data_IF_833476801561
#
_entry.id   IF_833476801561
#
_cell.length_a   1.000
_cell.length_b   1.000
_cell.length_c   1.000
_cell.angle_alpha   90.00
_cell.angle_beta   90.00
_cell.angle_gamma   90.00
#
_symmetry.space_group_name_H-M   'P 1'
#
loop_
_entity.id
_entity.type
_entity.pdbx_description
1 polymer ?
#
# COMPACT_ATOMS: atom_id res chain seq x y z
N UNK A 1 -13.75 12.21 15.98
CA UNK A 1 -12.42 12.58 15.21
C UNK A 1 -11.85 11.37 14.69
N UNK A 2 -11.02 11.28 13.59
CA UNK A 2 -9.52 10.17 13.43
C UNK A 2 -8.79 10.57 14.46
N UNK A 3 -7.65 9.80 14.49
CA UNK A 3 -6.45 9.56 14.97
C UNK A 3 -5.35 9.42 14.83
N UNK A 4 -4.40 10.37 13.82
CA UNK A 4 -3.09 10.00 13.09
C UNK A 4 -2.22 8.85 14.19
N UNK A 5 -2.17 7.67 14.54
CA UNK A 5 -1.24 6.95 14.89
C UNK A 5 -0.05 6.98 14.61
N UNK A 6 1.21 6.28 15.58
CA UNK A 6 2.48 6.36 15.37
C UNK A 6 2.50 5.16 14.55
N UNK A 7 3.19 5.12 13.09
CA UNK A 7 3.64 3.78 12.53
C UNK A 7 4.10 2.51 13.24
N UNK A 8 4.53 3.11 14.46
CA UNK A 8 5.12 2.02 15.32
C UNK A 8 3.60 1.54 16.15
N UNK A 9 3.09 2.46 16.96
CA UNK A 9 2.08 1.52 17.35
C UNK A 9 0.97 0.54 16.25
N UNK A 10 0.65 1.08 14.67
CA UNK A 10 0.10 0.08 14.02
C UNK A 10 0.92 -0.63 13.78
N UNK A 11 2.27 -0.82 13.41
CA UNK A 11 3.28 -2.05 13.65
C UNK A 11 2.64 -3.29 14.49
N UNK A 12 2.82 -2.56 16.00
CA UNK A 12 2.18 -3.60 16.87
C UNK A 12 1.01 -4.22 16.93
N UNK A 13 0.16 -3.36 16.64
CA UNK A 13 -1.79 -3.87 16.45
C UNK A 13 -1.48 -5.15 15.01
N UNK A 14 -0.81 -4.78 14.07
CA UNK A 14 -0.76 -5.58 12.93
C UNK A 14 0.30 -6.75 13.21
N UNK A 15 0.94 -6.89 13.99
CA UNK A 15 1.90 -8.18 14.54
C UNK A 15 0.88 -8.64 15.66
N UNK A 16 0.70 -8.28 16.64
CA UNK A 16 -0.77 -8.98 17.36
C UNK A 16 -1.70 -10.00 17.03
N UNK A 17 -2.15 -9.77 15.56
CA UNK A 17 -2.99 -10.19 14.73
C UNK A 17 -2.83 -11.22 14.38
N UNK A 18 -1.26 -12.41 14.60
CA UNK A 18 -0.82 -13.64 14.38
C UNK A 18 0.59 -13.51 14.05
N UNK A 19 1.68 -14.22 14.10
CA UNK A 19 2.88 -14.40 13.04
C UNK A 19 2.95 -15.32 12.74
N UNK A 20 3.27 -15.06 11.05
CA UNK A 20 3.53 -16.01 10.21
C UNK A 20 5.29 -15.57 9.84
N UNK A 21 6.12 -16.56 10.18
CA UNK A 21 7.70 -16.37 9.18
C UNK A 21 7.69 -16.87 8.20
N UNK A 22 7.52 -15.74 7.28
CA UNK A 22 7.60 -15.46 5.96
C UNK A 22 9.46 -14.99 5.38
N UNK A 23 9.79 -15.28 4.06
CA UNK A 23 10.97 -14.75 3.99
C UNK A 23 10.91 -14.72 2.07
N UNK A 24 11.75 -13.15 1.78
CA UNK A 24 12.09 -13.61 0.29
C UNK A 24 12.76 -14.72 -0.02
N UNK A 25 12.44 -15.06 -1.17
CA UNK A 25 13.68 -16.25 -1.59
C UNK A 25 14.91 -14.94 -1.78
N UNK A 26 16.26 -16.05 -2.11
CA UNK A 26 17.47 -15.33 -1.83
C UNK A 26 17.92 -15.03 -3.03
N UNK A 27 17.58 -15.07 -4.05
CA UNK A 27 17.21 -14.35 -5.69
C UNK A 27 16.82 -12.62 -5.47
N UNK A 28 15.99 -12.58 -4.86
CA UNK A 28 15.68 -11.20 -4.67
C UNK A 28 16.90 -9.76 -4.44
N UNK A 29 16.61 -9.64 -5.66
CA UNK A 29 17.61 -8.27 -5.99
C UNK A 29 16.98 -7.36 -5.32
N UNK A 30 16.50 -6.51 -4.30
CA UNK A 30 15.72 -5.35 -4.26
C UNK A 30 16.17 -4.39 -3.08
N UNK A 31 16.24 -3.21 -3.18
CA UNK A 31 16.86 -2.54 -1.91
C UNK A 31 15.44 -1.92 -1.40
N UNK A 32 14.90 -3.10 -0.29
CA UNK A 32 13.53 -2.50 0.80
C UNK A 32 13.70 -1.69 1.57
N UNK A 33 13.06 -0.79 1.84
CA UNK A 33 13.24 -0.05 3.16
C UNK A 33 12.77 -1.29 4.74
N UNK A 34 14.10 -1.65 5.25
CA UNK A 34 14.20 -2.19 6.70
C UNK A 34 12.26 -2.04 7.64
N UNK A 35 11.98 -0.83 7.97
CA UNK A 35 10.87 -1.02 8.27
C UNK A 35 9.78 -2.12 7.89
N UNK A 36 9.46 -2.00 6.32
CA UNK A 36 8.85 -2.97 5.36
C UNK A 36 9.29 -4.35 5.58
N UNK A 37 10.40 -4.20 5.31
CA UNK A 37 10.82 -6.31 5.36
C UNK A 37 10.83 -6.64 6.81
N UNK A 38 11.11 -5.40 8.30
CA UNK A 38 10.79 -6.46 9.46
C UNK A 38 9.54 -6.95 9.89
N UNK A 39 8.47 -6.00 9.02
CA UNK A 39 6.92 -6.05 9.18
C UNK A 39 7.04 -7.53 8.61
N UNK A 40 6.93 -7.37 6.88
CA UNK A 40 6.38 -8.62 6.43
C UNK A 40 6.87 -9.79 6.60
N UNK A 41 7.67 -10.20 6.82
CA UNK A 41 8.43 -11.45 7.47
C UNK A 41 7.74 -12.08 8.63
N UNK A 42 6.98 -10.99 9.52
CA UNK A 42 6.53 -11.70 10.86
C UNK A 42 4.78 -11.93 10.61
N UNK A 43 4.19 -11.19 9.38
CA UNK A 43 2.86 -10.87 9.57
C UNK A 43 2.64 -12.19 8.33
N UNK A 44 1.19 -12.83 8.66
CA UNK A 44 0.48 -13.11 7.34
C UNK A 44 0.28 -12.04 6.49
N UNK A 45 -0.48 -12.63 5.57
CA UNK A 45 -1.57 -11.02 3.99
C UNK A 45 -2.49 -10.69 4.68
N UNK A 46 -3.04 -9.23 5.23
CA UNK A 46 -3.61 -9.07 6.11
C UNK A 46 -4.54 -7.60 5.79
N UNK A 47 -5.46 -8.42 5.64
CA UNK A 47 -6.64 -6.79 5.12
C UNK A 47 -6.45 -5.23 6.72
N UNK A 48 -5.51 -4.29 6.92
CA UNK A 48 -5.38 -3.53 7.52
C UNK A 48 -7.04 -2.60 6.99
N UNK A 49 -7.51 -2.13 6.16
CA UNK A 49 -8.63 -1.77 5.63
C UNK A 49 -9.43 -2.07 4.57
N UNK A 50 -10.43 -1.80 4.70
CA UNK A 50 -11.20 -1.96 2.73
C UNK A 50 -10.16 -1.71 1.88
N UNK A 51 -9.44 -0.53 1.74
CA UNK A 51 -9.19 0.47 1.08
C UNK A 51 -7.30 -0.40 1.09
N UNK A 52 -6.95 -1.07 1.64
CA UNK A 52 -5.66 -1.57 2.18
C UNK A 52 -5.14 -3.34 3.01
N UNK A 53 -4.65 -3.55 1.53
CA UNK A 53 -4.48 -5.25 2.40
C UNK A 53 -2.73 -5.07 1.80
N UNK A 54 -2.03 -5.44 3.11
CA UNK A 54 -0.77 -5.68 2.96
C UNK A 54 -0.34 -7.36 2.88
N UNK A 55 0.32 -7.40 1.92
CA UNK A 55 0.84 -8.64 1.67
C UNK A 55 2.17 -9.28 2.82
N UNK A 56 2.54 -10.63 3.29
CA UNK A 56 3.54 -10.70 3.76
C UNK A 56 4.71 -10.95 2.28
N UNK A 57 5.73 -11.33 3.07
CA UNK A 57 7.00 -11.60 1.99
C UNK A 57 6.76 -12.43 0.83
N UNK A 58 5.78 -13.48 1.48
CA UNK A 58 5.38 -14.61 0.04
C UNK A 58 4.66 -14.42 -1.31
N UNK A 59 3.03 -13.95 -0.59
CA UNK A 59 2.33 -13.10 -1.32
C UNK A 59 3.18 -12.16 -2.35
N UNK A 60 3.75 -10.73 -1.44
CA UNK A 60 4.33 -10.01 -2.20
C UNK A 60 5.38 -10.30 -3.29
N UNK A 61 6.08 -11.27 -3.45
CA UNK A 61 7.17 -12.19 -4.59
C UNK A 61 6.18 -12.51 -5.46
N UNK A 62 5.33 -13.26 -4.77
CA UNK A 62 4.63 -13.87 -5.61
C UNK A 62 3.54 -12.68 -6.85
N UNK A 63 2.98 -11.84 -6.05
CA UNK A 63 1.98 -10.96 -7.20
C UNK A 63 3.28 -9.91 -7.78
N UNK A 64 4.74 -9.52 -7.36
CA UNK A 64 5.80 -8.76 -8.17
C UNK A 64 5.95 -9.72 -9.13
N UNK A 65 6.20 -11.20 -9.12
CA UNK A 65 6.54 -12.32 -10.44
C UNK A 65 5.34 -12.26 -11.33
N UNK A 66 4.23 -11.99 -10.71
CA UNK A 66 3.27 -12.09 -12.14
C UNK A 66 2.96 -10.86 -12.47
N UNK A 67 3.30 -10.03 -11.96
CA UNK A 67 3.04 -8.65 -13.15
C UNK A 67 4.57 -8.40 -13.21
N UNK A 68 5.48 -9.07 -13.09
CA UNK A 68 6.81 -8.93 -14.19
C UNK A 68 6.53 -9.44 -15.61
N UNK A 69 5.39 -10.12 -16.04
CA UNK A 69 5.18 -9.90 -17.44
C UNK A 69 4.63 -8.93 -18.12
N UNK A 70 5.73 -8.83 -19.47
CA UNK A 70 5.89 -7.99 -20.36
C UNK A 70 4.22 -7.38 -20.90
N UNK A 71 3.15 -8.46 -20.86
CA UNK A 71 1.85 -8.39 -21.50
C UNK A 71 0.92 -7.16 -20.32
N UNK A 72 1.70 -6.62 -19.36
CA UNK A 72 0.94 -5.81 -18.22
C UNK A 72 1.77 -4.34 -18.57
N UNK A 73 2.19 -4.46 -19.64
CA UNK A 73 3.31 -3.09 -19.19
C UNK A 73 3.13 -2.61 -20.68
N UNK A 74 3.64 -1.13 -21.15
CA UNK A 74 4.12 -0.77 -23.09
C UNK A 74 5.37 -1.18 -23.29
N UNK A 75 4.94 -1.80 -24.40
CA UNK A 75 5.64 -2.24 -25.72
C UNK A 75 7.11 -1.46 -25.26
N UNK A 76 6.99 -0.35 -24.48
CA UNK A 76 8.75 0.45 -24.80
C UNK A 76 9.08 0.41 -23.33
N UNK A 77 8.27 -0.56 -22.07
CA UNK A 77 9.38 -0.96 -20.89
C UNK A 77 9.93 -2.15 -21.30
N UNK A 78 11.32 -2.42 -21.27
CA UNK A 78 11.86 -3.32 -21.03
C UNK A 78 11.94 -4.13 -19.86
N UNK A 79 12.49 -5.31 -19.63
CA UNK A 79 12.33 -6.20 -18.39
C UNK A 79 13.07 -5.76 -17.64
N UNK A 80 14.55 -4.60 -17.58
CA UNK A 80 14.98 -3.75 -16.65
C UNK A 80 13.96 -3.09 -15.86
N UNK A 81 13.51 -1.93 -16.70
CA UNK A 81 12.07 -1.30 -16.46
C UNK A 81 11.07 -2.25 -15.32
N UNK A 82 10.77 -2.92 -15.96
CA UNK A 82 10.05 -3.34 -15.13
C UNK A 82 10.11 -4.17 -13.50
N UNK A 83 11.35 -5.08 -13.73
CA UNK A 83 11.54 -5.64 -12.52
C UNK A 83 12.88 -4.23 -11.51
N UNK A 84 12.44 -3.18 -11.77
CA UNK A 84 12.27 -1.76 -11.05
C UNK A 84 11.11 -1.78 -10.14
N UNK A 85 9.73 -2.49 -10.16
CA UNK A 85 8.61 -2.13 -8.88
C UNK A 85 8.61 -3.72 -8.45
N UNK A 86 8.52 -3.15 -7.36
CA UNK A 86 7.79 -4.35 -6.16
C UNK A 86 6.34 -3.93 -5.43
N UNK A 87 5.79 -4.92 -5.67
CA UNK A 87 4.40 -4.58 -5.02
C UNK A 87 4.16 -5.23 -4.09
N UNK A 88 4.22 -4.36 -2.92
CA UNK A 88 3.30 -4.93 -1.73
C UNK A 88 2.50 -4.74 -1.14
N UNK A 89 1.19 -4.42 -1.78
CA UNK A 89 -0.08 -4.10 -1.38
C UNK A 89 -1.18 -4.03 -2.47
N UNK A 90 -2.70 -4.13 -1.85
CA UNK A 90 -3.84 -3.97 -3.25
C UNK A 90 -5.14 -3.53 -2.22
N UNK A 91 -5.98 -2.61 -2.80
CA UNK A 91 -7.37 -2.49 -2.02
C UNK A 91 -8.10 -3.50 -2.17
N UNK A 92 -8.05 -4.71 -2.64
CA UNK A 92 -9.03 -5.56 -2.55
C UNK A 92 -9.65 -5.70 -3.70
N UNK A 93 -9.62 -4.77 -4.95
CA UNK A 93 -10.44 -4.36 -6.25
C UNK A 93 -9.57 -4.87 -7.15
N UNK A 94 -8.16 -4.65 -7.00
CA UNK A 94 -6.91 -4.82 -8.03
C UNK A 94 -6.24 -4.01 -8.00
N UNK A 95 -6.15 -2.91 -7.72
CA UNK A 95 -5.20 -1.56 -7.11
C UNK A 95 -4.34 -2.16 -6.80
N UNK A 96 -3.14 -1.61 -7.07
CA UNK A 96 -1.67 -2.16 -6.65
C UNK A 96 -1.08 -1.05 -5.40
N UNK A 97 -0.58 -1.67 -5.06
CA UNK A 97 0.57 -0.47 -3.75
C UNK A 97 2.07 -0.90 -4.34
N UNK A 98 2.97 0.02 -4.87
CA UNK A 98 4.08 -0.22 -5.44
C UNK A 98 5.07 0.40 -4.79
N UNK A 99 6.48 0.05 -4.50
CA UNK A 99 7.79 0.72 -4.42
C UNK A 99 8.75 0.84 -5.68
N UNK A 100 9.00 1.53 -6.07
CA UNK A 100 10.34 1.48 -7.17
C UNK A 100 12.12 1.24 -6.00
N UNK A 101 13.06 1.07 -6.96
CA UNK A 101 14.07 0.94 -6.48
C UNK A 101 14.65 2.28 -5.51
N UNK A 102 14.47 3.40 -5.53
CA UNK A 102 14.58 4.53 -5.04
C UNK A 102 13.85 4.23 -3.90
N UNK A 103 12.99 3.70 -3.31
CA UNK A 103 11.71 3.39 -2.34
C UNK A 103 10.54 4.37 -2.33
N UNK A 104 10.23 5.13 -3.40
CA UNK A 104 9.40 6.02 -3.57
C UNK A 104 7.70 5.04 -3.86
N UNK A 105 6.86 5.69 -3.60
CA UNK A 105 5.84 4.87 -3.02
C UNK A 105 5.01 4.70 -4.56
N UNK A 106 4.02 3.83 -5.24
CA UNK A 106 3.10 4.43 -5.75
C UNK A 106 1.94 3.67 -5.61
N UNK A 107 0.68 4.44 -6.12
CA UNK A 107 -0.62 3.65 -6.12
C UNK A 107 -0.56 3.50 -7.73
N UNK A 108 -1.81 2.34 -7.99
CA UNK A 108 -1.89 1.99 -9.52
C UNK A 108 -3.08 1.58 -9.58
N UNK A 109 -4.21 2.13 -10.25
CA UNK A 109 -5.57 1.85 -10.52
C UNK A 109 -5.48 0.81 -11.74
N UNK A 110 -6.48 -0.59 -11.53
CA UNK A 110 -5.85 -1.27 -12.41
C UNK A 110 -6.98 -0.61 -13.91
N UNK A 111 -8.20 0.25 -13.61
CA UNK A 111 -8.49 0.30 -14.21
C UNK A 111 -8.20 1.65 -15.74
N UNK A 112 -6.80 1.74 -15.20
CA UNK A 112 -6.07 3.09 -15.65
C UNK A 112 -5.45 2.23 -16.97
N UNK A 113 -5.35 1.15 -17.51
CA UNK A 113 -4.67 0.66 -18.32
C UNK A 113 -3.46 0.03 -18.09
N UNK A 114 -2.11 -0.29 -19.10
CA UNK A 114 -1.13 -1.74 -18.62
C UNK A 114 -0.30 -0.23 -17.41
N UNK A 115 0.39 -1.24 -16.65
CA UNK A 115 1.26 -0.68 -15.71
C UNK A 115 2.69 -0.15 -16.34
N UNK A 116 3.14 1.21 -15.38
CA UNK A 116 4.06 2.01 -16.24
C UNK A 116 4.05 3.77 -15.40
N UNK A 117 5.23 4.38 -15.41
CA UNK A 117 4.97 5.53 -14.45
C UNK A 117 3.74 6.59 -15.12
N UNK A 118 3.32 6.25 -15.98
CA UNK A 118 2.01 7.29 -16.83
C UNK A 118 0.31 6.86 -16.11
N UNK A 119 1.00 5.62 -15.50
CA UNK A 119 -1.02 5.43 -15.09
C UNK A 119 -0.48 5.50 -13.26
N UNK A 120 0.76 5.40 -13.04
CA UNK A 120 1.23 5.53 -11.73
C UNK A 120 1.25 7.00 -11.19
N UNK A 121 0.10 6.73 -9.75
CA UNK A 121 0.29 8.35 -8.85
C UNK A 121 1.46 7.97 -7.88
N UNK A 122 2.31 8.22 -7.75
CA UNK A 122 3.57 8.90 -6.94
C UNK A 122 3.24 9.74 -5.77
N UNK A 123 2.91 8.83 -4.73
CA UNK A 123 2.19 9.41 -3.27
C UNK A 123 3.22 10.50 -2.40
N UNK A 124 4.55 10.64 -2.41
CA UNK A 124 5.56 11.43 -2.07
C UNK A 124 5.28 10.60 -0.81
N UNK A 125 5.04 9.49 -0.15
CA UNK A 125 4.98 9.36 1.12
C UNK A 125 6.06 8.23 1.59
N UNK A 126 6.39 7.83 2.50
CA UNK A 126 7.34 6.78 2.97
C UNK A 126 6.14 5.47 3.56
N UNK A 127 6.87 4.05 3.54
CA UNK A 127 5.75 3.11 4.25
C UNK A 127 5.56 2.96 5.52
N UNK A 128 6.14 4.03 6.22
CA UNK A 128 5.19 4.27 7.88
C UNK A 128 4.04 4.86 7.12
N UNK A 129 4.48 6.20 6.51
CA UNK A 129 3.37 7.16 6.31
C UNK A 129 2.18 6.68 5.56
N UNK A 130 2.52 5.12 4.44
CA UNK A 130 1.38 4.46 4.31
C UNK A 130 0.24 3.40 5.24
N UNK A 131 1.28 3.40 6.17
CA UNK A 131 0.87 2.02 7.24
C UNK A 131 -0.22 3.34 8.35
N UNK A 132 -0.05 4.55 8.44
CA UNK A 132 -0.90 5.46 8.81
C UNK A 132 -1.82 5.86 7.95
N UNK A 133 -1.44 5.68 6.95
CA UNK A 133 -3.18 6.09 5.65
C UNK A 133 -3.84 4.78 5.31
N UNK A 134 -3.57 3.48 5.77
CA UNK A 134 -4.14 2.57 6.01
C UNK A 134 -5.16 2.32 6.99
N UNK A 135 -4.55 3.04 8.61
CA UNK A 135 -5.17 2.98 9.67
C UNK A 135 -5.97 3.92 9.67
N UNK A 136 -5.97 4.89 9.00
CA UNK A 136 -7.14 6.39 9.00
C UNK A 136 -7.76 5.60 8.01
N UNK A 137 -8.13 4.78 7.23
CA UNK A 137 -8.83 3.99 6.13
C UNK A 137 -9.75 3.40 7.09
N UNK A 138 -8.85 2.40 8.17
CA UNK A 138 -9.30 1.20 8.72
C UNK A 138 -10.49 2.13 9.90
N UNK A 139 -9.86 3.28 10.46
CA UNK A 139 -11.32 4.05 11.20
C UNK A 139 -12.27 4.86 10.39
N UNK A 140 -12.41 4.84 9.05
CA UNK A 140 -13.36 5.01 8.58
C UNK A 140 -14.28 3.78 8.13
N UNK A 141 -13.98 2.88 7.98
CA UNK A 141 -14.44 1.56 7.98
C UNK A 141 -14.90 1.21 9.16
N UNK A 142 -14.72 1.25 10.20
CA UNK A 142 -15.09 1.17 11.95
C UNK A 142 -16.22 2.31 11.99
N UNK A 143 -16.16 3.56 11.47
CA UNK A 143 -17.21 4.54 11.94
C UNK A 143 -18.17 4.33 10.81
N UNK A 144 -18.57 3.77 9.43
CA UNK A 144 -19.06 3.51 8.35
C UNK A 144 -20.02 2.87 8.45
N UNK A 145 -19.31 0.94 9.07
CA UNK A 145 -19.84 -0.18 9.89
C UNK A 145 -20.55 0.28 10.80
N UNK A 146 -20.67 1.16 11.62
CA UNK A 146 -21.05 1.76 12.81
C UNK A 146 -22.72 2.52 12.81
N UNK A 147 -22.63 3.36 11.96
CA UNK A 147 -23.00 4.46 11.47
C UNK A 147 -23.87 4.93 10.21
N UNK A 148 -23.94 3.81 9.69
CA UNK A 148 -24.03 3.60 7.82
C UNK A 148 -23.87 4.57 7.00
N UNK A 149 -23.16 5.75 7.53
CA UNK A 149 -22.15 6.96 6.76
C UNK A 149 -21.09 7.48 7.73
N UNK A 150 -20.65 7.92 6.46
CA UNK A 150 -19.12 8.58 6.94
C UNK A 150 -19.71 10.30 6.71
N UNK A 151 -19.54 10.82 8.02
CA UNK A 151 -20.43 12.32 8.21
C UNK A 151 -19.44 13.51 8.13
N UNK A 152 -20.02 14.76 7.40
CA UNK A 152 -18.89 15.73 7.04
C UNK A 152 -17.79 16.53 7.71
N UNK A 153 -18.28 15.97 8.88
CA UNK A 153 -17.00 16.59 9.64
C UNK A 153 -15.53 15.61 9.94
N UNK A 154 -16.22 14.36 9.51
CA UNK A 154 -15.37 13.61 9.72
C UNK A 154 -14.42 13.14 8.39
N UNK A 155 -14.86 13.81 7.31
CA UNK A 155 -14.44 13.68 5.69
C UNK A 155 -13.30 14.76 5.82
N UNK A 156 -13.79 16.09 6.51
CA UNK A 156 -13.30 17.44 6.80
C UNK A 156 -11.49 16.77 7.29
N UNK A 157 -12.02 15.97 8.32
CA UNK A 157 -11.00 15.86 9.58
C UNK A 157 -10.01 15.14 8.67
N UNK A 158 -10.74 14.08 8.00
CA UNK A 158 -9.57 12.60 7.25
C UNK A 158 -9.01 13.47 6.10
N UNK A 159 -9.90 14.11 5.12
CA UNK A 159 -9.07 15.33 4.07
C UNK A 159 -8.06 15.68 4.59
N UNK A 160 -8.16 16.64 5.81
CA UNK A 160 -6.97 17.65 6.11
C UNK A 160 -5.63 16.75 6.78
N UNK A 161 -6.19 15.59 7.19
CA UNK A 161 -5.02 14.60 7.55
C UNK A 161 -4.07 14.12 6.14
N UNK A 162 -4.81 13.72 5.29
CA UNK A 162 -3.86 13.10 4.26
C UNK A 162 -3.55 14.51 3.54
N UNK A 163 -3.99 15.76 3.70
CA UNK A 163 -3.26 16.51 3.15
C UNK A 163 -1.77 16.79 3.82
N UNK A 164 -1.89 16.85 5.09
CA UNK A 164 -0.48 17.02 6.02
C UNK A 164 0.27 15.83 5.95
N UNK A 165 0.15 14.69 5.46
CA UNK A 165 1.04 13.46 5.45
C UNK A 165 1.94 13.17 4.02
N UNK A 166 0.74 14.01 2.59
CA UNK A 166 0.97 13.92 1.29
C UNK A 166 0.10 14.63 0.40
N UNK A 167 -0.30 15.55 -0.12
CA UNK A 167 -1.83 16.00 -0.80
C UNK A 167 -1.58 14.65 -2.25
N UNK A 168 -0.86 13.79 -2.45
CA UNK A 168 -1.14 12.84 -3.79
C UNK A 168 -1.81 12.00 -3.01
N UNK A 169 -1.97 11.80 -1.46
CA UNK A 169 -3.00 10.68 -1.10
C UNK A 169 -4.79 11.46 -1.11
N UNK A 170 -4.80 12.61 -1.32
CA UNK A 170 -6.11 13.01 -1.73
C UNK A 170 -6.60 12.98 -3.41
N UNK A 171 -5.77 12.46 -4.25
CA UNK A 171 -5.94 11.71 -5.70
C UNK A 171 -6.80 10.51 -5.69
N UNK A 172 -6.56 9.89 -4.53
CA UNK A 172 -6.67 8.43 -4.49
C UNK A 172 -8.37 8.41 -3.90
N UNK A 173 -9.36 9.22 -3.09
CA UNK A 173 -10.18 9.28 -2.34
C UNK A 173 -10.95 10.24 -2.89
N UNK A 174 -12.46 9.86 -3.27
CA UNK A 174 -13.33 11.05 -4.05
C UNK A 174 -14.35 10.51 -2.70
N UNK A 175 -15.01 11.72 -2.14
CA UNK A 175 -16.34 11.39 -0.58
C UNK A 175 -17.33 12.08 -1.31
#
# INVERSE_FOLDING_TARGET
MLTLRSAAQIKQDILSQGNALSTFPQSVDFPFVLSYTDLVKQIRTSDISSECRLFDAAEAWKETRAFADPGYWPETYTRQDIDRFWIFGQNGQGDLWLFDREQKLYFYDHNQGQMGLNNFVELHIDFDSWLQYADLNRQLDEIYNREGEINEACKDDYTRKLQHMGSALLQLFEF
#
